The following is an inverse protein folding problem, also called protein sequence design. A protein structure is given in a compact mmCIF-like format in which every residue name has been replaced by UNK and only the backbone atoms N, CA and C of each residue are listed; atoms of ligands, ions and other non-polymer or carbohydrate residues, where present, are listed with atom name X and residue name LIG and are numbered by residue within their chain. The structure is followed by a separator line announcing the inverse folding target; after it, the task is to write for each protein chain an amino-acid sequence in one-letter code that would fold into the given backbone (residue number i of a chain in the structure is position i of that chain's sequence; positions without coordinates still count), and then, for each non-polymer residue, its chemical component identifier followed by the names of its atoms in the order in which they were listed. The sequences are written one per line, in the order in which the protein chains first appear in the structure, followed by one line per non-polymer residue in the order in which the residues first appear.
data_IF_904310034350
#
_entry.id   IF_904310034350
#
_cell.length_a   1.000
_cell.length_b   1.000
_cell.length_c   1.000
_cell.angle_alpha   90.00
_cell.angle_beta   90.00
_cell.angle_gamma   90.00
#
_symmetry.space_group_name_H-M   'P 1'
#
loop_
_entity.id
_entity.type
_entity.pdbx_description
1 polymer ?
#
# COMPACT_ATOMS: atom_id res chain seq x y z
N UNK A 1 -35.36 89.85 3.47
CA UNK A 1 -34.57 88.86 2.83
C UNK A 1 -34.71 87.48 3.61
N UNK A 2 -35.42 86.28 2.67
CA UNK A 2 -35.65 85.46 3.05
C UNK A 2 -34.59 84.17 2.94
N UNK A 3 -33.90 83.48 3.97
CA UNK A 3 -32.86 82.27 2.85
C UNK A 3 -34.09 81.09 2.63
N UNK A 4 -33.63 80.54 1.48
CA UNK A 4 -34.10 79.33 0.77
C UNK A 4 -33.49 78.31 1.82
N UNK A 5 -34.42 77.22 2.27
CA UNK A 5 -33.67 76.01 2.31
C UNK A 5 -33.51 75.23 1.39
N UNK A 6 -32.62 74.26 1.13
CA UNK A 6 -33.09 73.45 -0.19
C UNK A 6 -33.07 71.65 0.83
N UNK A 7 -34.13 71.56 0.64
CA UNK A 7 -33.94 69.65 1.41
C UNK A 7 -34.17 68.74 -0.07
N UNK A 8 -33.29 68.88 0.33
CA UNK A 8 -32.86 67.07 -0.96
C UNK A 8 -33.11 66.30 -0.80
N UNK A 9 -34.18 66.07 -1.44
CA UNK A 9 -34.78 64.26 -1.09
C UNK A 9 -33.89 63.36 -1.51
N UNK A 10 -33.82 61.98 -0.01
CA UNK A 10 -33.38 60.72 -0.67
C UNK A 10 -34.08 59.97 -1.29
N UNK A 11 -33.61 59.36 -2.22
CA UNK A 11 -34.31 58.25 -2.47
C UNK A 11 -33.86 56.96 -2.83
N UNK A 12 -34.55 56.07 -2.22
CA UNK A 12 -33.99 54.90 -1.36
C UNK A 12 -33.92 53.72 -2.38
N UNK A 13 -34.03 53.49 -3.66
CA UNK A 13 -34.78 53.15 -4.78
C UNK A 13 -33.15 51.98 -5.23
N UNK A 14 -31.97 52.36 -5.29
CA UNK A 14 -30.88 51.61 -5.15
C UNK A 14 -30.17 51.02 -4.59
N UNK A 15 -30.64 50.24 -3.29
CA UNK A 15 -30.64 49.30 -1.97
C UNK A 15 -30.69 47.96 -1.90
N UNK A 16 -32.12 48.29 -2.72
CA UNK A 16 -32.89 47.41 -2.41
C UNK A 16 -32.35 46.24 -3.74
N UNK A 17 -31.75 46.97 -4.52
CA UNK A 17 -31.24 45.32 -5.77
C UNK A 17 -30.17 45.05 -5.44
N UNK A 18 -29.00 46.31 -4.52
CA UNK A 18 -27.57 45.09 -3.93
C UNK A 18 -28.07 44.03 -3.45
N UNK A 19 -28.93 44.12 -2.58
CA UNK A 19 -28.79 43.04 -1.16
C UNK A 19 -29.63 42.43 -1.90
N UNK A 20 -30.61 42.03 -3.00
CA UNK A 20 -30.76 40.84 -3.56
C UNK A 20 -29.66 40.01 -4.40
N UNK A 21 -28.71 40.84 -5.11
CA UNK A 21 -27.90 39.85 -6.02
C UNK A 21 -26.88 39.33 -4.86
N UNK A 22 -26.54 40.15 -3.82
CA UNK A 22 -25.82 39.63 -2.73
C UNK A 22 -26.49 38.43 -2.33
N UNK A 23 -27.72 38.29 -2.05
CA UNK A 23 -28.58 37.16 -1.36
C UNK A 23 -27.97 35.93 -2.50
N UNK A 24 -28.47 36.05 -3.98
CA UNK A 24 -28.20 34.81 -5.07
C UNK A 24 -26.87 34.19 -5.06
N UNK A 25 -25.64 34.98 -4.71
CA UNK A 25 -24.76 34.69 -4.91
C UNK A 25 -24.30 33.94 -3.45
N UNK A 26 -24.42 33.53 -2.40
CA UNK A 26 -24.48 33.02 -1.36
C UNK A 26 -24.81 31.53 -1.56
N UNK A 27 -26.02 31.51 -2.35
CA UNK A 27 -26.91 29.80 -2.51
C UNK A 27 -26.13 29.25 -3.77
N UNK A 28 -24.96 29.66 -3.96
CA UNK A 28 -24.42 28.68 -5.25
C UNK A 28 -23.10 27.79 -4.84
N UNK A 29 -22.79 28.16 -3.28
CA UNK A 29 -21.52 27.41 -3.23
C UNK A 29 -21.88 26.95 -1.94
N UNK A 30 -23.11 26.02 -2.24
CA UNK A 30 -23.40 24.41 -2.15
C UNK A 30 -22.46 23.40 -2.67
N UNK A 31 -21.58 23.57 -2.95
CA UNK A 31 -20.26 22.28 -3.21
C UNK A 31 -20.72 21.02 -2.60
N UNK A 32 -21.37 20.63 -3.82
CA UNK A 32 -21.71 18.65 -3.23
C UNK A 32 -19.87 18.60 -2.62
N UNK A 33 -19.51 18.12 -1.92
CA UNK A 33 -18.52 17.33 -1.42
C UNK A 33 -19.23 16.16 -1.01
N UNK A 34 -18.96 15.42 -2.22
CA UNK A 34 -19.22 14.11 -2.85
C UNK A 34 -18.43 13.39 -1.12
N UNK A 35 -19.20 12.90 -0.38
CA UNK A 35 -18.66 11.73 0.72
C UNK A 35 -17.87 10.98 -0.09
N UNK A 36 -16.21 11.24 0.36
CA UNK A 36 -15.77 9.77 -0.25
C UNK A 36 -16.06 8.52 0.12
N UNK A 37 -16.39 7.91 -0.43
CA UNK A 37 -16.72 6.09 0.72
C UNK A 37 -15.47 6.11 1.39
N UNK A 38 -15.50 5.27 2.67
CA UNK A 38 -14.98 4.93 3.22
C UNK A 38 -13.43 3.95 2.64
N UNK A 39 -12.02 3.79 2.69
CA UNK A 39 -11.26 3.34 2.48
C UNK A 39 -11.64 1.94 3.06
N UNK A 40 -11.76 0.79 2.57
CA UNK A 40 -11.83 -0.76 3.64
C UNK A 40 -10.62 -0.75 4.17
N UNK A 41 -10.41 -1.83 5.04
CA UNK A 41 -9.31 -2.34 5.53
C UNK A 41 -9.57 -1.86 7.55
N UNK A 42 -8.91 -3.37 7.79
CA UNK A 42 -8.95 -2.71 9.54
C UNK A 42 -7.83 -2.39 10.39
N UNK A 43 -6.33 -2.53 9.27
CA UNK A 43 -5.55 -1.93 9.62
C UNK A 43 -4.80 -0.92 8.41
N UNK A 44 -4.18 0.33 9.21
CA UNK A 44 -3.42 1.15 8.19
C UNK A 44 -2.77 0.64 7.29
N UNK A 45 -2.27 -0.21 6.76
CA UNK A 45 -2.05 -0.98 6.07
C UNK A 45 -2.41 -1.31 5.14
N UNK A 46 -3.63 -2.02 5.54
CA UNK A 46 -4.92 -2.36 4.39
C UNK A 46 -5.28 -1.26 4.18
N UNK A 47 -6.14 0.14 4.16
CA UNK A 47 -6.40 0.97 3.91
C UNK A 47 -5.31 1.60 2.70
N UNK A 48 -3.93 1.77 3.15
CA UNK A 48 -3.36 2.68 2.47
C UNK A 48 -2.63 1.67 1.27
N UNK A 49 -3.25 0.44 1.18
CA UNK A 49 -2.79 -0.27 0.20
C UNK A 49 -4.06 -0.48 -0.84
N UNK A 50 -5.42 -0.48 -0.50
CA UNK A 50 -6.27 0.02 -0.97
C UNK A 50 -6.89 1.10 -1.30
N UNK A 51 -6.10 2.01 -1.27
CA UNK A 51 -6.41 3.48 -1.37
C UNK A 51 -5.33 3.48 -2.59
N UNK A 52 -4.18 3.20 -2.49
CA UNK A 52 -2.88 3.22 -3.81
C UNK A 52 -3.64 2.33 -4.58
N UNK A 53 -4.50 0.91 -4.31
CA UNK A 53 -4.79 0.25 -5.56
C UNK A 53 -6.31 0.78 -6.35
N UNK A 54 -6.71 1.85 -5.95
CA UNK A 54 -8.06 2.30 -6.31
C UNK A 54 -8.09 3.65 -7.04
N UNK A 55 -6.45 4.02 -6.74
CA UNK A 55 -6.03 5.39 -7.20
C UNK A 55 -5.62 4.32 -8.78
N UNK A 56 -6.19 5.41 -9.69
CA UNK A 56 -5.49 5.03 -11.49
C UNK A 56 -4.02 5.19 -11.61
N UNK A 57 -3.54 6.35 -11.07
CA UNK A 57 -2.37 7.18 -11.12
C UNK A 57 -1.35 5.57 -10.42
N UNK A 58 -1.52 5.14 -9.48
CA UNK A 58 -0.51 4.04 -9.11
C UNK A 58 -0.99 2.61 -9.19
N UNK A 59 -2.62 2.32 -9.29
CA UNK A 59 -2.72 0.86 -9.41
C UNK A 59 -2.36 0.14 -10.25
N UNK A 60 -1.67 -1.30 -10.13
CA UNK A 60 -1.28 -1.96 -10.38
C UNK A 60 -2.24 -2.91 -11.16
N UNK A 61 -4.02 -2.61 -10.87
CA UNK A 61 -5.03 -3.46 -11.49
C UNK A 61 -4.73 -3.42 -13.22
N UNK A 62 -5.58 -4.46 -14.02
CA UNK A 62 -6.09 -3.94 -14.90
C UNK A 62 -7.28 -3.00 -15.12
N UNK A 63 -7.39 -2.09 -16.19
CA UNK A 63 -8.35 -1.07 -16.22
C UNK A 63 -10.06 -1.48 -15.88
N UNK A 64 -9.94 -2.88 -16.10
CA UNK A 64 -11.52 -3.91 -16.26
C UNK A 64 -11.96 -3.95 -14.85
N UNK A 65 -10.54 -4.10 -13.89
CA UNK A 65 -10.85 -4.82 -12.73
C UNK A 65 -10.70 -2.99 -12.09
N UNK A 66 -9.98 -2.23 -12.08
CA UNK A 66 -9.88 -1.28 -11.60
C UNK A 66 -11.15 -0.32 -11.35
N UNK A 67 -12.20 -0.38 -12.46
CA UNK A 67 -13.20 0.08 -12.82
C UNK A 67 -14.43 -0.11 -11.68
N UNK A 68 -14.13 -1.64 -11.13
CA UNK A 68 -14.83 -2.22 -10.50
C UNK A 68 -14.47 -2.33 -8.79
N UNK A 69 -13.24 -1.85 -8.85
CA UNK A 69 -12.57 -2.08 -7.64
C UNK A 69 -13.19 -1.62 -6.11
N UNK A 70 -13.55 -2.33 -5.44
CA UNK A 70 -13.83 -1.92 -3.87
C UNK A 70 -12.94 -2.34 -2.94
N UNK A 71 -11.96 -3.03 -2.75
CA UNK A 71 -10.84 -3.71 -2.37
C UNK A 71 -10.12 -4.65 -2.63
N UNK A 72 -9.22 -4.70 -1.72
CA UNK A 72 -8.73 -5.99 -2.03
C UNK A 72 -9.01 -7.32 -0.48
N UNK A 73 -9.05 -8.48 -0.76
CA UNK A 73 -9.41 -9.56 0.55
C UNK A 73 -8.09 -9.39 1.19
N UNK A 74 -8.58 -9.35 2.61
CA UNK A 74 -7.69 -9.58 3.49
C UNK A 74 -7.84 -11.14 4.54
N UNK A 75 -6.72 -10.98 4.97
CA UNK A 75 -7.16 -12.12 6.21
C UNK A 75 -7.31 -11.15 7.32
N UNK A 76 -8.15 -12.12 8.52
CA UNK A 76 -8.56 -11.19 9.55
C UNK A 76 -7.17 -10.63 9.99
N UNK A 77 -7.06 -9.34 10.57
CA UNK A 77 -5.96 -9.32 12.04
C UNK A 77 -5.78 -9.85 12.53
N UNK A 78 -4.69 -10.78 13.06
CA UNK A 78 -4.05 -11.35 14.32
C UNK A 78 -2.74 -11.05 14.56
N UNK A 79 -2.77 -11.09 15.94
CA UNK A 79 -1.27 -10.52 16.38
C UNK A 79 -0.08 -11.87 16.75
N UNK A 80 -0.33 -13.00 16.48
CA UNK A 80 0.04 -14.03 16.47
C UNK A 80 1.10 -14.45 15.38
N UNK A 81 0.34 -13.33 14.03
CA UNK A 81 1.45 -13.46 13.05
C UNK A 81 2.29 -11.83 13.08
N UNK A 82 2.36 -11.17 14.19
CA UNK A 82 3.30 -10.46 14.43
C UNK A 82 4.28 -11.23 15.48
N UNK A 83 6.02 -10.98 14.61
CA UNK A 83 6.79 -11.89 15.18
C UNK A 83 8.30 -11.13 15.15
N UNK A 84 8.80 -11.40 16.43
CA UNK A 84 10.69 -10.72 16.34
C UNK A 84 11.18 -11.83 16.02
N UNK A 85 11.78 -11.30 14.89
CA UNK A 85 13.24 -12.39 14.43
C UNK A 85 14.49 -12.16 14.67
N UNK A 86 15.27 -12.92 14.74
CA UNK A 86 16.54 -13.20 14.96
C UNK A 86 17.02 -12.49 13.88
N UNK A 87 18.06 -11.36 13.58
CA UNK A 87 18.65 -11.11 12.15
C UNK A 87 20.08 -11.35 12.63
N UNK A 88 20.29 -11.90 11.35
CA UNK A 88 21.83 -12.57 11.38
C UNK A 88 22.14 -11.94 9.85
N UNK A 89 23.17 -10.93 9.88
CA UNK A 89 23.57 -10.13 8.91
C UNK A 89 24.88 -11.44 8.04
N UNK A 90 24.22 -11.27 6.45
CA UNK A 90 25.57 -12.26 5.88
C UNK A 90 26.29 -11.13 4.90
N UNK A 91 27.50 -10.56 5.13
CA UNK A 91 28.14 -9.54 4.64
C UNK A 91 28.95 -10.15 3.79
N UNK A 92 29.06 -11.65 3.75
CA UNK A 92 29.88 -12.07 2.36
C UNK A 92 29.31 -12.67 1.52
N UNK A 93 27.86 -12.44 1.53
CA UNK A 93 26.97 -13.32 -0.09
C UNK A 93 27.24 -12.63 -1.24
N UNK A 94 27.33 -12.90 -2.07
CA UNK A 94 27.79 -12.58 -3.78
C UNK A 94 26.36 -12.22 -4.19
N UNK A 95 26.43 -10.66 -5.08
CA UNK A 95 25.24 -10.58 -6.05
C UNK A 95 25.03 -11.64 -6.70
N UNK A 96 23.27 -11.86 -6.88
CA UNK A 96 23.20 -13.04 -7.69
C UNK A 96 22.03 -12.57 -8.82
N UNK A 97 21.55 -13.06 -10.04
CA UNK A 97 20.57 -12.14 -10.31
C UNK A 97 19.05 -13.11 -10.16
N UNK A 98 17.99 -12.57 -9.51
CA UNK A 98 17.16 -12.88 -9.00
C UNK A 98 15.98 -13.15 -10.28
N UNK A 99 15.58 -14.31 -10.87
CA UNK A 99 14.42 -14.65 -11.40
C UNK A 99 13.40 -14.11 -11.22
N UNK A 100 12.37 -13.71 -12.24
CA UNK A 100 11.09 -12.55 -11.96
C UNK A 100 10.42 -13.75 -13.16
N UNK A 101 9.03 -13.41 -13.16
CA UNK A 101 7.79 -13.62 -14.11
C UNK A 101 8.36 -13.58 -15.61
N UNK A 102 9.16 -12.16 -15.74
CA UNK A 102 9.65 -12.15 -17.54
C UNK A 102 11.06 -13.02 -17.25
N UNK A 103 11.84 -12.07 -18.32
CA UNK A 103 13.16 -12.47 -18.39
C UNK A 103 14.18 -11.12 -18.03
N UNK A 104 13.45 -10.49 -17.64
CA UNK A 104 14.32 -9.42 -16.13
C UNK A 104 14.87 -10.17 -15.28
N UNK A 105 16.22 -10.15 -15.14
CA UNK A 105 16.85 -10.38 -14.19
C UNK A 105 17.61 -9.36 -13.43
N UNK A 106 16.80 -8.99 -12.26
CA UNK A 106 17.59 -7.50 -11.45
C UNK A 106 18.70 -8.40 -10.45
N UNK A 107 19.63 -7.25 -9.98
CA UNK A 107 20.83 -8.07 -9.33
C UNK A 107 20.01 -7.95 -7.44
N UNK A 108 20.48 -9.06 -6.93
CA UNK A 108 20.30 -9.06 -5.33
C UNK A 108 21.11 -9.51 -4.76
N UNK A 109 21.64 -9.50 -3.33
CA UNK A 109 22.43 -9.97 -2.45
C UNK A 109 21.31 -10.96 -1.57
N UNK A 110 21.37 -12.02 -1.19
CA UNK A 110 21.01 -12.02 -0.04
C UNK A 110 21.94 -11.43 1.28
N UNK A 111 20.63 -10.45 2.17
CA UNK A 111 21.21 -9.08 3.23
C UNK A 111 21.61 -9.90 4.30
N UNK A 112 20.39 -10.87 4.72
CA UNK A 112 20.57 -11.80 5.76
C UNK A 112 19.84 -13.20 6.09
N UNK A 113 19.53 -13.41 7.42
CA UNK A 113 18.51 -14.29 7.70
C UNK A 113 17.67 -14.06 8.91
N UNK A 114 16.73 -14.44 8.92
CA UNK A 114 15.41 -13.87 9.71
C UNK A 114 14.75 -15.41 10.37
N UNK A 115 15.22 -15.71 11.80
CA UNK A 115 14.88 -16.93 12.52
C UNK A 115 14.04 -16.41 13.54
N UNK A 116 12.53 -17.02 13.40
CA UNK A 116 11.59 -16.49 14.02
C UNK A 116 10.99 -17.50 15.02
N UNK A 117 10.24 -17.73 15.82
CA UNK A 117 9.19 -18.52 15.72
C UNK A 117 8.00 -17.99 15.81
N UNK A 118 6.86 -19.40 14.96
CA UNK A 118 5.54 -18.89 14.69
C UNK A 118 5.03 -20.25 15.32
N UNK A 119 3.81 -20.38 15.94
CA UNK A 119 2.93 -21.15 16.45
C UNK A 119 3.64 -22.40 16.70
N UNK A 120 4.47 -21.93 17.59
CA UNK A 120 5.18 -23.18 18.17
C UNK A 120 6.98 -23.73 17.37
N UNK A 121 6.78 -23.59 16.37
CA UNK A 121 7.76 -23.79 15.49
C UNK A 121 8.91 -22.88 14.90
N UNK A 122 10.20 -23.07 14.53
CA UNK A 122 11.57 -22.50 14.40
C UNK A 122 11.21 -21.98 12.97
N UNK A 123 11.50 -20.99 12.38
CA UNK A 123 11.78 -21.02 11.10
C UNK A 123 12.41 -19.64 10.77
N UNK A 124 13.35 -20.13 9.33
CA UNK A 124 14.14 -19.15 9.03
C UNK A 124 14.36 -18.77 7.65
N UNK A 125 13.97 -17.61 7.22
CA UNK A 125 13.64 -16.73 5.91
C UNK A 125 14.97 -15.97 5.45
N UNK A 126 15.45 -16.07 4.37
CA UNK A 126 16.21 -15.27 3.68
C UNK A 126 15.69 -13.85 3.40
N UNK A 127 16.60 -12.54 3.59
CA UNK A 127 16.18 -11.47 3.53
C UNK A 127 16.81 -10.52 2.85
N UNK A 128 16.47 -9.96 1.43
CA UNK A 128 17.35 -9.45 0.25
C UNK A 128 17.37 -8.19 0.00
N UNK A 129 18.38 -7.49 -0.88
CA UNK A 129 18.52 -6.34 -1.34
C UNK A 129 18.77 -5.97 -2.40
N UNK A 130 17.89 -5.33 -3.39
CA UNK A 130 18.21 -5.23 -4.08
C UNK A 130 18.85 -4.34 -4.81
N UNK A 131 20.52 -4.53 -5.81
CA UNK A 131 21.42 -3.46 -5.89
C UNK A 131 21.26 -2.38 -6.80
N UNK A 132 20.14 -2.26 -7.54
CA UNK A 132 19.56 -1.25 -7.99
C UNK A 132 18.85 -0.36 -7.12
N UNK A 133 17.93 -0.85 -6.62
CA UNK A 133 16.92 -0.09 -5.73
C UNK A 133 17.65 0.91 -5.01
N UNK A 134 18.79 0.25 -4.06
CA UNK A 134 19.65 1.17 -3.21
C UNK A 134 19.71 2.62 -3.56
N UNK A 135 20.33 2.38 -5.20
CA UNK A 135 20.46 3.59 -5.58
C UNK A 135 19.28 4.99 -5.63
N UNK A 136 17.97 4.45 -5.37
CA UNK A 136 17.00 5.15 -5.54
C UNK A 136 16.58 5.67 -3.99
N UNK A 137 16.69 7.42 -4.23
CA UNK A 137 16.24 7.85 -2.42
C UNK A 137 15.16 7.38 -2.10
N UNK A 138 15.32 7.23 -0.54
CA UNK A 138 14.15 6.71 0.17
C UNK A 138 14.81 5.20 0.06
N UNK A 139 15.30 4.57 -0.52
CA UNK A 139 15.27 3.22 -0.80
C UNK A 139 16.45 2.36 -0.36
N UNK A 140 17.68 3.53 0.48
CA UNK A 140 19.07 3.16 0.72
C UNK A 140 18.39 1.77 1.86
N UNK A 141 17.99 1.85 2.81
CA UNK A 141 17.77 0.60 3.53
C UNK A 141 16.91 -0.03 3.70
N UNK A 142 16.18 -0.02 2.37
CA UNK A 142 14.80 -1.60 1.32
C UNK A 142 15.94 -2.34 1.89
N UNK A 143 15.13 -3.49 2.28
CA UNK A 143 14.88 -5.03 2.35
C UNK A 143 13.40 -5.59 1.79
N UNK A 144 14.12 -6.65 0.95
CA UNK A 144 12.71 -7.48 0.81
C UNK A 144 12.94 -8.43 1.16
N UNK A 145 11.80 -8.98 1.54
CA UNK A 145 11.16 -10.38 2.57
C UNK A 145 10.43 -11.46 1.93
N UNK A 146 10.37 -11.74 0.67
CA UNK A 146 9.90 -12.96 -0.49
C UNK A 146 9.45 -14.18 0.83
N UNK A 147 8.48 -14.59 0.44
CA UNK A 147 8.17 -15.93 1.22
C UNK A 147 6.95 -16.72 0.55
N UNK A 148 6.86 -17.92 0.54
CA UNK A 148 5.92 -18.27 0.45
C UNK A 148 5.39 -19.90 1.34
N UNK A 149 4.56 -20.29 1.34
CA UNK A 149 3.40 -20.92 2.82
C UNK A 149 2.09 -21.75 1.95
N UNK A 150 1.80 -22.21 3.26
CA UNK A 150 1.10 -23.52 2.95
C UNK A 150 -0.56 -23.02 2.15
N UNK A 151 -0.78 -21.83 2.15
CA UNK A 151 -1.88 -20.81 2.12
C UNK A 151 -1.78 -20.84 0.27
N UNK A 152 -0.39 -20.71 -0.10
CA UNK A 152 -0.33 -19.92 -1.86
C UNK A 152 -1.48 -21.23 -2.70
N UNK A 153 -1.71 -20.67 -3.88
CA UNK A 153 -2.93 -21.36 -4.59
C UNK A 153 -4.12 -21.70 -4.28
N UNK A 154 -4.28 -21.65 -2.67
CA UNK A 154 -5.31 -21.64 -2.21
C UNK A 154 -6.47 -20.39 -2.02
N UNK A 155 -6.04 -19.89 -0.72
CA UNK A 155 -6.63 -18.80 0.00
C UNK A 155 -5.67 -17.41 -0.51
N UNK A 156 -4.02 -17.54 -0.60
CA UNK A 156 -3.60 -16.53 -1.50
C UNK A 156 -2.73 -16.71 -2.61
N UNK A 157 -1.96 -15.35 -3.34
CA UNK A 157 -1.71 -15.97 -4.47
C UNK A 157 -0.68 -17.26 -4.18
N UNK A 158 -0.33 -17.50 -5.64
CA UNK A 158 0.60 -18.97 -5.39
C UNK A 158 1.53 -18.69 -6.53
N UNK A 159 2.02 -17.60 -6.22
CA UNK A 159 3.24 -17.18 -6.42
C UNK A 159 4.16 -16.84 -4.97
N UNK A 160 3.56 -16.61 -4.29
CA UNK A 160 4.06 -16.02 -2.57
C UNK A 160 3.42 -14.84 -2.47
N UNK A 161 4.22 -14.17 -1.26
CA UNK A 161 3.54 -13.08 -0.81
C UNK A 161 4.67 -12.33 -0.79
N UNK A 162 4.98 -10.75 -0.46
CA UNK A 162 5.89 -10.10 -0.20
C UNK A 162 5.91 -9.20 0.99
N UNK A 163 7.08 -8.74 2.18
CA UNK A 163 7.05 -8.01 2.75
C UNK A 163 8.25 -7.12 2.54
N UNK A 164 7.87 -5.87 2.64
CA UNK A 164 8.76 -4.40 2.85
C UNK A 164 9.38 -4.20 4.38
N UNK A 165 10.73 -4.21 4.53
CA UNK A 165 11.56 -3.90 5.70
C UNK A 165 12.10 -2.97 5.47
N UNK A 166 13.07 -2.30 6.49
CA UNK A 166 14.42 -1.80 6.32
C UNK A 166 15.06 -2.71 7.20
N UNK A 167 16.51 -2.30 6.88
CA UNK A 167 17.74 -2.58 7.99
C UNK A 167 17.46 -1.96 8.97
N UNK A 168 17.82 -3.07 10.25
CA UNK A 168 16.98 -2.88 11.91
C UNK A 168 18.55 -2.09 12.11
N UNK A 169 18.33 -1.46 13.13
CA UNK A 169 19.36 -1.18 14.23
C UNK A 169 20.11 -1.59 14.95
N UNK A 170 19.56 -2.98 15.17
CA UNK A 170 20.24 -4.08 16.02
C UNK A 170 19.98 -5.47 15.21
N UNK A 171 20.25 -6.52 16.06
CA UNK A 171 20.33 -8.43 15.60
C UNK A 171 18.80 -8.69 15.62
N UNK A 172 17.83 -7.67 16.01
CA UNK A 172 16.35 -8.08 16.06
C UNK A 172 15.52 -7.25 15.12
N UNK A 173 14.38 -7.81 14.59
CA UNK A 173 13.36 -7.36 13.31
C UNK A 173 12.41 -7.72 13.23
N UNK A 174 11.43 -7.04 13.73
CA UNK A 174 9.72 -7.01 13.93
C UNK A 174 9.06 -7.34 12.40
N UNK A 175 8.74 -8.98 12.31
CA UNK A 175 8.23 -9.09 10.68
C UNK A 175 6.21 -9.19 10.66
N UNK A 176 5.71 -8.35 10.21
CA UNK A 176 4.25 -8.37 10.82
C UNK A 176 3.91 -8.81 9.42
N UNK A 177 3.55 -10.19 9.28
CA UNK A 177 2.66 -11.21 8.08
C UNK A 177 1.60 -10.38 7.77
N UNK A 178 0.86 -9.47 8.70
CA UNK A 178 -0.48 -9.18 8.62
C UNK A 178 -0.50 -8.04 7.53
N UNK A 179 1.15 -7.42 7.57
CA UNK A 179 1.05 -6.65 5.96
C UNK A 179 1.93 -7.16 4.92
N UNK A 180 1.76 -8.25 5.36
CA UNK A 180 2.14 -9.45 3.74
C UNK A 180 1.39 -9.06 2.05
N UNK A 181 1.77 -8.75 0.79
CA UNK A 181 0.74 -8.24 -0.01
C UNK A 181 1.46 -9.63 -1.21
N UNK A 182 0.39 -9.40 -2.34
CA UNK A 182 0.75 -10.33 -3.66
C UNK A 182 1.71 -9.32 -4.62
N UNK A 183 2.47 -9.88 -5.08
CA UNK A 183 3.66 -9.10 -6.24
C UNK A 183 2.05 -8.97 -7.64
N UNK A 184 2.59 -7.30 -8.34
CA UNK A 184 1.55 -6.71 -8.81
C UNK A 184 1.29 -7.82 -9.98
N UNK A 185 2.39 -8.92 -10.38
CA UNK A 185 1.52 -9.60 -11.04
C UNK A 185 0.64 -10.23 -11.53
N UNK A 186 0.23 -10.59 -9.99
CA UNK A 186 -0.78 -11.73 -9.72
C UNK A 186 -2.04 -10.24 -9.47
N UNK A 187 -1.76 -9.17 -10.19
CA UNK A 187 -2.77 -8.36 -10.45
C UNK A 187 -2.88 -8.20 -11.94
N UNK A 188 -1.96 -8.27 -12.97
CA UNK A 188 -1.87 -7.56 -13.79
C UNK A 188 -0.59 -8.30 -14.85
N UNK A 189 -0.06 -9.09 -15.72
CA UNK A 189 0.52 -9.78 -16.01
C UNK A 189 1.54 -9.23 -16.65
N UNK A 190 1.73 -7.60 -16.95
CA UNK A 190 2.52 -6.93 -17.65
C UNK A 190 3.90 -6.13 -17.03
N UNK A 191 3.44 -6.97 -15.60
CA UNK A 191 4.26 -6.74 -14.27
C UNK A 191 5.63 -7.77 -13.81
N UNK A 192 6.72 -7.20 -13.77
CA UNK A 192 7.76 -8.47 -13.65
C UNK A 192 8.55 -8.24 -12.41
N UNK A 193 7.78 -9.36 -11.88
CA UNK A 193 7.96 -9.93 -10.36
C UNK A 193 8.61 -10.78 -9.85
N UNK A 194 9.53 -10.38 -9.07
CA UNK A 194 10.62 -11.48 -8.82
C UNK A 194 10.06 -12.74 -8.37
N UNK A 195 10.60 -14.19 -8.15
CA UNK A 195 9.51 -15.52 -8.14
C UNK A 195 11.05 -15.47 -6.67
N UNK A 196 9.83 -15.99 -5.83
CA UNK A 196 10.02 -16.29 -4.28
C UNK A 196 10.86 -17.58 -4.22
N UNK A 197 12.35 -17.22 -3.80
CA UNK A 197 13.12 -18.29 -3.83
C UNK A 197 13.01 -19.46 -2.59
N UNK A 198 13.07 -21.14 -3.82
CA UNK A 198 12.39 -22.23 -2.58
C UNK A 198 12.72 -22.25 -1.70
N UNK A 199 13.84 -21.42 -0.81
CA UNK A 199 14.79 -21.71 0.78
C UNK A 199 13.71 -20.73 1.77
N UNK A 200 12.95 -19.40 0.76
CA UNK A 200 12.09 -18.56 1.56
C UNK A 200 10.37 -19.55 2.00
N UNK A 201 10.39 -21.05 1.94
CA UNK A 201 9.21 -21.53 2.23
C UNK A 201 9.18 -21.69 3.68
N UNK A 202 7.93 -21.15 4.36
CA UNK A 202 7.04 -22.04 5.36
C UNK A 202 6.58 -22.74 5.39
N UNK A 203 7.13 -23.88 5.96
CA UNK A 203 5.97 -25.37 5.92
C UNK A 203 4.77 -25.28 6.96
N UNK A 204 4.19 -24.01 6.91
CA UNK A 204 2.82 -23.93 7.73
C UNK A 204 1.95 -22.80 7.17
N UNK A 205 0.62 -22.82 7.55
CA UNK A 205 -0.17 -21.84 6.94
C UNK A 205 -0.04 -20.34 7.34
N UNK A 206 0.11 -19.34 6.64
CA UNK A 206 0.06 -17.92 7.46
C UNK A 206 -0.62 -17.24 6.49
N UNK A 207 -1.62 -17.16 7.76
CA UNK A 207 -3.15 -16.87 7.61
C UNK A 207 -3.20 -15.23 8.16
N UNK A 208 -2.34 -14.46 7.20
CA UNK A 208 -2.45 -13.17 7.24
C UNK A 208 -1.92 -12.13 5.99
N UNK A 209 -2.26 -10.87 5.78
CA UNK A 209 -1.69 -10.17 4.90
C UNK A 209 -3.29 -10.23 3.87
N UNK A 210 -2.69 -10.02 2.65
CA UNK A 210 -3.42 -9.94 1.10
C UNK A 210 -4.07 -11.35 1.04
N UNK A 211 -5.00 -11.98 0.28
CA UNK A 211 -5.68 -13.22 -0.18
C UNK A 211 -5.49 -12.86 -1.62
N UNK A 212 -5.96 -14.02 -2.02
CA UNK A 212 -5.95 -13.90 -3.46
C UNK A 212 -6.43 -13.46 -4.26
N UNK A 213 -6.37 -12.41 -5.54
CA UNK A 213 -7.06 -11.39 -6.38
C UNK A 213 -7.47 -12.31 -7.11
N UNK A 214 -8.91 -12.18 -7.51
CA UNK A 214 -9.47 -13.06 -8.16
C UNK A 214 -10.67 -14.38 -8.19
N UNK A 215 -11.72 -14.66 -8.96
CA UNK A 215 -12.65 -15.83 -8.68
C UNK A 215 -11.82 -16.98 -9.07
N UNK A 216 -11.90 -17.69 -7.79
CA UNK A 216 -11.68 -19.43 -8.04
C UNK A 216 -12.09 -19.58 -9.29
#
# INVERSE_FOLDING_TARGET
MPLQSLTRAYQPTKFKHLISVLLVVVLSSTSCAQKKRPIKGETEFQRELNASYKDASTSPLKKKDLKNFDGLDFFKFDSTYVVTANFKRTPNEKPFKMKTTTDRLPEYVKYGELTFDLKGETFTLNIYQNQGLIKTEGYENYLFLPFLDETNGLESYGGGRYIDVRIPESDMMVIDFNSAYNPYCAYNDKYSCPIVPRMNYLKTRVEAGVKFFGKH
#
